data_IF_371282366241
#
_entry.id   IF_371282366241
#
_cell.length_a   1.000
_cell.length_b   1.000
_cell.length_c   1.000
_cell.angle_alpha   90.00
_cell.angle_beta   90.00
_cell.angle_gamma   90.00
#
_symmetry.space_group_name_H-M   'P 1'
#
loop_
_entity.id
_entity.type
_entity.pdbx_description
1 polymer ?
#
# COMPACT_ATOMS: atom_id res chain seq x y z
N UNK A 1 11.45 17.23 -46.92
CA UNK A 1 11.66 16.90 -45.46
C UNK A 1 10.10 16.75 -44.73
N UNK A 2 9.33 17.45 -44.52
CA UNK A 2 8.10 16.93 -43.51
C UNK A 2 7.81 15.85 -44.06
N UNK A 3 7.22 15.72 -45.29
CA UNK A 3 7.17 13.78 -45.79
C UNK A 3 7.86 13.02 -45.29
N UNK A 4 9.18 12.85 -45.68
CA UNK A 4 9.89 11.70 -45.17
C UNK A 4 9.43 12.14 -43.37
N UNK A 5 9.93 12.51 -42.97
CA UNK A 5 9.59 12.79 -41.43
C UNK A 5 8.17 11.93 -41.01
N UNK A 6 6.94 12.25 -41.72
CA UNK A 6 5.81 11.93 -41.25
C UNK A 6 5.95 10.63 -41.68
N UNK A 7 6.17 9.97 -42.87
CA UNK A 7 6.53 8.50 -43.28
C UNK A 7 7.44 7.88 -42.17
N UNK A 8 8.67 8.16 -41.76
CA UNK A 8 9.51 8.00 -40.90
C UNK A 8 8.68 7.36 -39.44
N UNK A 9 7.84 8.37 -39.05
CA UNK A 9 7.03 8.21 -37.79
C UNK A 9 5.91 7.00 -37.92
N UNK A 10 5.27 7.05 -39.17
CA UNK A 10 4.36 6.03 -39.89
C UNK A 10 4.73 4.91 -39.31
N UNK A 11 6.02 4.63 -40.05
CA UNK A 11 7.21 3.14 -40.16
C UNK A 11 7.29 3.25 -38.13
N UNK A 12 8.06 4.05 -37.58
CA UNK A 12 8.24 3.78 -36.58
C UNK A 12 6.85 2.97 -35.96
N UNK A 13 5.78 3.79 -35.50
CA UNK A 13 4.21 3.35 -35.15
C UNK A 13 3.99 1.74 -35.62
N UNK A 14 4.17 1.70 -37.39
CA UNK A 14 3.91 0.55 -37.38
C UNK A 14 4.93 -0.59 -36.69
N UNK A 15 5.93 -0.29 -36.89
CA UNK A 15 7.23 -1.32 -36.08
C UNK A 15 7.47 -1.67 -34.82
N UNK A 16 6.62 -0.37 -34.04
CA UNK A 16 5.93 -0.93 -32.70
C UNK A 16 5.46 -1.69 -32.33
N UNK A 17 4.00 -1.44 -32.77
CA UNK A 17 2.81 -2.40 -32.94
C UNK A 17 3.32 -4.09 -33.50
N UNK A 18 4.28 -4.01 -34.89
CA UNK A 18 4.84 -5.56 -35.00
C UNK A 18 5.41 -6.40 -34.05
N UNK A 19 6.23 -5.45 -33.22
CA UNK A 19 6.76 -6.55 -31.85
C UNK A 19 5.72 -6.88 -30.92
N UNK A 20 4.73 -6.76 -31.32
CA UNK A 20 3.75 -7.38 -30.06
C UNK A 20 3.55 -8.84 -30.75
N UNK A 21 3.43 -8.77 -31.85
CA UNK A 21 2.78 -9.79 -32.61
C UNK A 21 4.04 -10.85 -32.28
N UNK A 22 5.01 -10.78 -31.89
CA UNK A 22 6.07 -12.02 -31.77
C UNK A 22 6.08 -12.09 -30.19
N UNK A 23 5.71 -11.73 -29.40
CA UNK A 23 4.93 -12.24 -28.33
C UNK A 23 4.48 -14.21 -28.32
N UNK A 24 5.80 -14.79 -28.76
CA UNK A 24 5.08 -16.21 -29.03
C UNK A 24 5.11 -17.70 -28.13
N UNK A 25 5.10 -17.07 -26.72
CA UNK A 25 5.65 -17.89 -25.64
C UNK A 25 4.43 -17.82 -24.59
N UNK A 26 3.90 -19.15 -24.06
CA UNK A 26 3.09 -18.61 -22.36
C UNK A 26 3.72 -18.21 -21.63
N UNK A 27 4.67 -17.86 -21.76
CA UNK A 27 6.20 -17.67 -20.43
C UNK A 27 6.14 -16.43 -20.25
N UNK A 28 5.72 -15.37 -20.01
CA UNK A 28 5.73 -14.12 -19.81
C UNK A 28 7.30 -13.70 -19.77
N UNK A 29 8.00 -14.13 -18.74
CA UNK A 29 9.51 -13.85 -18.99
C UNK A 29 10.11 -14.09 -20.14
N UNK A 30 9.86 -15.32 -20.92
CA UNK A 30 10.47 -15.41 -22.27
C UNK A 30 10.22 -14.07 -23.55
N UNK A 31 8.85 -14.20 -23.24
CA UNK A 31 8.29 -12.62 -24.17
C UNK A 31 8.90 -11.29 -23.86
N UNK A 32 9.03 -11.39 -22.11
CA UNK A 32 9.60 -10.04 -21.93
C UNK A 32 11.45 -9.74 -22.05
N UNK A 33 12.03 -11.01 -22.30
CA UNK A 33 13.62 -11.15 -23.37
C UNK A 33 13.60 -11.08 -24.51
N UNK A 34 12.50 -11.61 -25.10
CA UNK A 34 12.37 -11.22 -26.61
C UNK A 34 11.92 -9.84 -27.29
N UNK A 35 11.59 -8.84 -25.97
CA UNK A 35 11.09 -7.77 -26.28
C UNK A 35 12.42 -6.38 -26.62
N UNK A 36 11.78 -5.14 -27.23
CA UNK A 36 12.82 -4.23 -27.33
C UNK A 36 12.53 -3.70 -26.06
N UNK A 37 13.26 -3.01 -25.20
CA UNK A 37 13.54 -2.33 -24.19
C UNK A 37 13.03 -1.11 -24.15
N UNK A 38 12.64 -0.11 -25.19
CA UNK A 38 12.04 0.85 -25.46
C UNK A 38 10.50 1.10 -26.19
N UNK A 39 10.28 -0.23 -26.72
CA UNK A 39 8.99 -0.35 -26.70
C UNK A 39 8.14 -0.57 -25.49
N UNK A 40 8.73 -1.86 -24.89
CA UNK A 40 8.25 -1.87 -23.61
C UNK A 40 8.16 -1.04 -22.19
N UNK A 41 9.12 0.11 -22.69
CA UNK A 41 8.86 1.38 -21.74
C UNK A 41 7.54 2.26 -22.19
N UNK A 42 7.60 2.21 -23.55
CA UNK A 42 6.78 3.61 -24.02
C UNK A 42 5.15 2.27 -24.02
N UNK A 43 5.20 1.08 -23.76
CA UNK A 43 3.81 0.29 -23.32
C UNK A 43 3.41 0.30 -22.18
N UNK A 44 4.48 0.47 -21.39
CA UNK A 44 4.31 0.06 -20.15
C UNK A 44 3.56 1.57 -19.46
N UNK A 45 4.46 2.63 -20.18
CA UNK A 45 3.45 4.04 -19.80
C UNK A 45 2.13 4.06 -20.42
N UNK A 46 1.91 3.74 -21.35
CA UNK A 46 0.52 3.83 -22.12
C UNK A 46 -0.65 2.91 -21.33
N UNK A 47 0.06 1.59 -21.20
CA UNK A 47 -0.92 1.04 -19.85
C UNK A 47 -0.85 1.15 -18.82
N UNK A 48 -0.60 2.39 -18.38
CA UNK A 48 -0.18 2.45 -16.84
C UNK A 48 -1.54 2.47 -15.58
N UNK A 49 -2.73 3.05 -16.71
CA UNK A 49 -4.31 2.55 -16.69
C UNK A 49 -5.01 1.50 -15.94
N UNK A 50 -5.43 1.51 -14.78
CA UNK A 50 -6.35 0.17 -14.79
C UNK A 50 -7.71 0.12 -15.61
N UNK A 51 -7.72 -1.04 -16.51
CA UNK A 51 -8.72 -1.35 -16.95
C UNK A 51 -9.50 -2.54 -16.43
N UNK A 52 -10.27 -2.67 -15.60
CA UNK A 52 -10.52 -3.81 -15.06
C UNK A 52 -11.26 -4.99 -16.00
N UNK A 53 -12.06 -4.49 -17.06
CA UNK A 53 -12.51 -5.51 -18.33
C UNK A 53 -11.75 -6.19 -18.90
N UNK A 54 -10.48 -5.43 -19.10
CA UNK A 54 -8.92 -5.86 -20.16
C UNK A 54 -8.45 -7.10 -18.45
N UNK A 55 -8.62 -6.97 -17.23
CA UNK A 55 -7.76 -7.67 -16.89
C UNK A 55 -8.53 -8.74 -15.66
N UNK A 56 -9.80 -8.25 -15.62
CA UNK A 56 -11.03 -9.38 -14.80
C UNK A 56 -12.48 -9.85 -15.74
N UNK A 57 -12.79 -10.48 -15.34
CA UNK A 57 -14.31 -10.91 -15.88
C UNK A 57 -15.22 -10.41 -15.15
N UNK A 58 -15.65 -9.02 -15.09
CA UNK A 58 -16.57 -8.44 -14.67
C UNK A 58 -18.15 -8.46 -14.81
N UNK A 59 -18.73 -8.29 -13.68
CA UNK A 59 -20.40 -8.39 -14.10
C UNK A 59 -21.17 -7.25 -14.86
N UNK A 60 -22.10 -7.27 -14.83
CA UNK A 60 -22.32 -6.04 -15.35
C UNK A 60 -23.53 -5.74 -13.62
N UNK A 61 -23.15 -3.88 -13.92
CA UNK A 61 -22.96 -2.79 -12.63
C UNK A 61 -24.58 -3.15 -11.72
N UNK A 62 -25.61 -3.85 -12.35
CA UNK A 62 -26.81 -4.03 -11.67
C UNK A 62 -26.59 -5.59 -10.98
N UNK A 63 -26.27 -6.29 -11.76
CA UNK A 63 -25.69 -7.96 -10.75
C UNK A 63 -24.92 -7.54 -10.00
N UNK A 64 -24.30 -6.64 -10.34
CA UNK A 64 -22.74 -6.68 -8.71
C UNK A 64 -23.45 -5.98 -7.90
N UNK A 65 -24.38 -4.94 -7.99
CA UNK A 65 -25.04 -4.35 -7.20
C UNK A 65 -26.14 -5.33 -6.30
N UNK A 66 -26.88 -5.91 -7.19
CA UNK A 66 -27.85 -7.13 -6.39
C UNK A 66 -26.79 -7.67 -5.38
N UNK A 67 -25.65 -8.53 -6.10
CA UNK A 67 -24.85 -9.62 -5.13
C UNK A 67 -24.55 -9.19 -3.83
N UNK A 68 -24.07 -7.85 -4.09
CA UNK A 68 -23.61 -6.89 -2.80
C UNK A 68 -24.81 -6.73 -1.99
N UNK A 69 -25.53 -6.45 -2.33
CA UNK A 69 -27.11 -6.05 -1.56
C UNK A 69 -26.72 -7.49 -0.58
N UNK A 70 -27.27 -8.25 -1.32
CA UNK A 70 -27.83 -9.78 -0.66
C UNK A 70 -26.37 -10.00 -0.04
N UNK A 71 -25.58 -9.80 0.03
CA UNK A 71 -24.40 -10.19 0.68
C UNK A 71 -24.23 -9.41 1.94
N UNK A 72 -24.38 -7.90 2.07
CA UNK A 72 -24.43 -7.25 2.88
C UNK A 72 -25.46 -6.84 3.84
N UNK A 73 -27.07 -8.10 3.11
CA UNK A 73 -28.21 -7.18 3.53
C UNK A 73 -28.61 -5.85 3.98
N UNK A 74 -27.86 -4.87 2.83
CA UNK A 74 -28.53 -4.09 2.20
C UNK A 74 -29.56 -3.50 1.96
N UNK A 75 -30.01 -2.20 2.18
CA UNK A 75 -31.68 -1.81 1.65
C UNK A 75 -31.38 -1.59 0.38
N UNK A 76 -30.06 -2.09 -0.59
CA UNK A 76 -30.59 -1.21 -2.06
C UNK A 76 -30.05 0.00 -2.21
N UNK A 77 -29.38 1.12 -1.61
CA UNK A 77 -29.57 2.29 -2.02
C UNK A 77 -27.81 2.36 -1.65
N UNK A 78 -27.44 1.54 -0.38
CA UNK A 78 -26.03 1.81 -0.27
C UNK A 78 -25.43 0.84 0.44
N UNK A 79 -24.07 0.42 -0.05
CA UNK A 79 -23.50 -1.10 0.25
C UNK A 79 -22.59 -0.16 1.66
N UNK A 80 -23.00 0.53 2.37
CA UNK A 80 -22.66 0.87 3.66
C UNK A 80 -23.33 0.39 4.57
N UNK A 81 -22.96 -0.81 5.41
CA UNK A 81 -22.97 -1.71 6.65
C UNK A 81 -22.87 -0.77 7.79
N UNK A 82 -23.13 -0.05 8.75
CA UNK A 82 -22.99 0.48 9.87
C UNK A 82 -23.02 -0.59 11.05
N UNK A 83 -21.65 -1.28 11.41
CA UNK A 83 -21.92 -1.51 13.16
C UNK A 83 -22.63 -0.57 13.96
N UNK A 84 -23.63 -1.24 14.29
CA UNK A 84 -23.99 -0.40 15.96
C UNK A 84 -23.51 -1.02 17.10
N UNK A 85 -22.66 -0.37 17.47
CA UNK A 85 -22.30 -0.61 19.34
C UNK A 85 -23.13 0.30 19.69
N UNK A 86 -23.42 -0.65 21.36
CA UNK A 86 -24.37 -0.08 22.36
C UNK A 86 -23.48 1.05 23.30
N UNK A 87 -21.79 0.40 23.46
CA UNK A 87 -21.06 1.07 24.30
C UNK A 87 -20.80 2.54 23.77
N UNK A 88 -20.24 3.24 24.89
CA UNK A 88 -19.61 4.80 24.23
C UNK A 88 -18.39 4.46 23.88
N UNK A 89 -18.11 5.50 23.00
CA UNK A 89 -16.96 5.03 22.00
C UNK A 89 -15.87 5.40 23.09
N UNK A 90 -14.96 4.72 22.70
CA UNK A 90 -13.26 5.13 23.58
C UNK A 90 -12.20 5.16 22.62
N UNK A 91 -11.49 6.75 22.94
CA UNK A 91 -10.70 7.12 22.29
C UNK A 91 -9.25 6.60 22.48
N UNK A 92 -9.14 5.31 22.19
CA UNK A 92 -7.41 5.06 22.64
C UNK A 92 -6.76 5.25 21.35
N UNK A 93 -5.51 5.22 22.08
CA UNK A 93 -4.47 6.03 20.95
C UNK A 93 -4.60 4.02 19.60
N UNK A 94 -3.87 4.50 18.86
CA UNK A 94 -3.69 3.09 17.96
C UNK A 94 -2.10 3.16 17.49
N UNK A 95 -1.70 2.51 17.12
CA UNK A 95 -0.67 1.73 16.67
C UNK A 95 -0.64 0.82 15.72
N UNK A 96 -0.47 1.11 14.53
CA UNK A 96 -0.39 0.29 13.22
C UNK A 96 1.10 -0.17 13.06
N UNK A 97 1.62 -1.42 12.83
CA UNK A 97 3.35 -1.63 12.94
C UNK A 97 3.07 -2.76 11.56
N UNK A 98 3.42 -2.33 9.87
CA UNK A 98 3.76 -2.92 9.32
C UNK A 98 5.14 -3.25 9.07
N UNK A 99 5.26 -4.64 9.52
CA UNK A 99 6.91 -5.11 9.21
C UNK A 99 6.97 -5.67 7.72
N UNK A 100 7.83 -5.04 7.13
CA UNK A 100 8.53 -5.81 5.86
C UNK A 100 8.71 -6.59 5.71
N UNK A 101 8.40 -7.95 5.00
CA UNK A 101 8.69 -8.86 4.25
C UNK A 101 9.00 -10.09 5.77
N UNK A 102 7.61 -10.27 6.95
CA UNK A 102 7.61 -10.47 7.77
C UNK A 102 6.65 -12.16 7.46
N UNK A 103 7.82 -13.22 7.65
CA UNK A 103 7.09 -14.52 7.39
C UNK A 103 6.84 -15.37 8.71
N UNK A 104 5.74 -16.12 8.88
CA UNK A 104 5.06 -16.46 9.55
C UNK A 104 6.16 -17.34 10.11
N UNK A 105 6.91 -18.13 9.16
CA UNK A 105 8.72 -19.41 9.36
C UNK A 105 9.15 -18.57 10.12
N UNK A 106 9.70 -17.46 10.73
CA UNK A 106 10.66 -16.82 11.64
C UNK A 106 9.56 -17.10 12.99
N UNK A 107 8.74 -17.59 13.54
CA UNK A 107 8.33 -17.48 14.58
C UNK A 107 7.96 -18.92 15.08
N UNK A 108 8.60 -18.72 16.62
CA UNK A 108 8.14 -20.24 17.51
C UNK A 108 6.90 -20.57 17.07
N UNK A 109 5.80 -20.10 16.96
CA UNK A 109 4.80 -20.81 17.07
C UNK A 109 4.28 -21.67 15.84
N UNK A 110 4.80 -21.55 14.78
CA UNK A 110 5.11 -22.15 13.63
C UNK A 110 5.86 -22.37 13.26
N UNK A 111 6.72 -23.20 14.51
CA UNK A 111 7.95 -24.41 14.18
C UNK A 111 8.78 -23.69 14.21
N UNK A 112 9.57 -22.47 14.10
CA UNK A 112 10.86 -21.76 13.62
C UNK A 112 11.48 -21.90 15.38
N UNK A 113 12.94 -23.04 15.30
CA UNK A 113 13.37 -22.94 16.71
C UNK A 113 14.55 -22.88 16.82
N UNK A 114 14.97 -21.77 15.86
CA UNK A 114 16.14 -20.81 16.08
C UNK A 114 16.49 -19.69 16.96
N UNK A 115 14.95 -19.56 17.50
CA UNK A 115 14.67 -18.49 18.30
C UNK A 115 15.08 -16.64 18.21
N UNK A 116 14.47 -16.48 16.88
CA UNK A 116 15.09 -15.33 16.12
C UNK A 116 13.92 -13.89 16.24
N UNK A 117 13.05 -14.52 16.93
CA UNK A 117 11.82 -13.73 17.34
C UNK A 117 11.46 -13.71 18.59
N UNK A 118 12.46 -13.28 19.65
CA UNK A 118 12.31 -14.12 21.11
C UNK A 118 10.65 -12.75 21.77
N UNK A 119 10.98 -11.84 21.07
CA UNK A 119 10.24 -10.93 21.67
C UNK A 119 8.95 -10.94 21.31
N UNK A 120 8.51 -11.12 20.01
CA UNK A 120 7.41 -10.96 19.23
C UNK A 120 6.60 -12.09 19.73
N UNK A 121 7.31 -13.33 20.70
CA UNK A 121 6.57 -15.20 20.49
C UNK A 121 6.59 -14.69 21.86
N UNK A 122 6.62 -13.73 22.84
CA UNK A 122 5.98 -13.69 24.48
C UNK A 122 4.93 -12.51 24.18
N UNK A 123 5.13 -11.61 22.83
CA UNK A 123 3.71 -11.05 23.01
C UNK A 123 2.66 -11.45 22.52
N UNK A 124 3.04 -12.59 21.35
CA UNK A 124 2.19 -13.17 20.75
C UNK A 124 1.06 -14.24 21.91
N UNK A 125 1.59 -14.45 23.27
CA UNK A 125 1.43 -15.46 24.81
C UNK A 125 0.31 -14.72 25.66
N UNK A 126 0.39 -12.88 25.03
CA UNK A 126 -0.36 -11.97 25.86
C UNK A 126 -1.29 -11.00 24.74
N UNK A 127 -1.20 -11.85 23.72
CA UNK A 127 -2.65 -11.04 22.58
C UNK A 127 -3.10 -11.90 21.70
N UNK A 128 -4.19 -10.78 21.11
CA UNK A 128 -4.91 -11.60 20.35
C UNK A 128 -4.26 -12.50 19.07
N UNK A 129 -4.24 -13.27 18.55
CA UNK A 129 -3.01 -13.63 17.48
C UNK A 129 -4.55 -14.35 16.17
N UNK A 130 -3.86 -13.87 15.32
CA UNK A 130 -4.66 -14.11 13.84
C UNK A 130 -3.93 -15.09 13.06
N UNK A 131 -4.44 -16.47 12.98
CA UNK A 131 -3.49 -17.67 12.54
C UNK A 131 -3.60 -17.68 10.73
N UNK A 132 -4.70 -17.15 10.26
CA UNK A 132 -4.83 -17.53 9.26
C UNK A 132 -4.51 -15.65 8.51
N UNK A 133 -3.34 -15.07 8.71
CA UNK A 133 -3.51 -13.76 8.38
C UNK A 133 -2.52 -13.77 6.83
N UNK A 134 -2.86 -13.28 5.77
CA UNK A 134 -1.80 -13.95 4.21
C UNK A 134 -1.87 -11.98 4.53
N UNK A 135 -0.63 -12.02 3.35
CA UNK A 135 -0.12 -10.45 2.72
C UNK A 135 -1.25 -10.18 1.52
N UNK A 136 -1.81 -9.30 1.72
CA UNK A 136 -2.39 -8.80 0.43
C UNK A 136 -1.90 -8.52 -0.97
N UNK A 137 -0.55 -8.62 -0.81
CA UNK A 137 0.59 -8.86 -2.14
C UNK A 137 1.78 -9.26 -1.97
N UNK A 138 2.57 -9.29 -2.93
CA UNK A 138 4.00 -9.13 -2.88
C UNK A 138 5.34 -8.16 -2.94
N UNK A 139 4.38 -6.93 -2.80
CA UNK A 139 5.05 -5.82 -3.03
C UNK A 139 4.19 -4.63 -1.75
N UNK A 140 5.16 -3.95 -1.32
CA UNK A 140 4.88 -3.14 -0.11
C UNK A 140 3.81 -1.95 -0.44
N UNK A 141 3.94 -1.65 -1.46
CA UNK A 141 2.64 -0.76 -1.74
C UNK A 141 1.77 -1.42 -2.04
N UNK A 142 1.35 -2.97 -2.13
CA UNK A 142 0.35 -3.50 -2.23
C UNK A 142 -0.64 -3.97 -0.85
N UNK A 143 0.41 -4.09 0.17
CA UNK A 143 0.06 -4.10 1.37
C UNK A 143 -0.20 -2.76 2.23
N UNK A 144 0.18 -1.86 2.00
CA UNK A 144 0.44 -0.51 2.75
C UNK A 144 -1.13 0.17 1.91
N UNK A 145 -1.74 0.35 0.32
CA UNK A 145 -2.82 0.21 -0.31
C UNK A 145 -4.00 -0.56 0.60
N UNK A 146 -3.56 -2.24 0.88
CA UNK A 146 -4.92 -2.65 1.60
C UNK A 146 -5.35 -2.22 2.93
N UNK A 147 -4.46 -1.99 3.83
CA UNK A 147 -4.14 -1.95 4.99
C UNK A 147 -4.95 0.04 5.14
N UNK A 148 -4.07 0.84 4.17
CA UNK A 148 -4.93 2.42 4.24
C UNK A 148 -5.78 2.37 3.47
N UNK A 149 -6.37 2.09 2.88
CA UNK A 149 -8.30 2.11 2.23
C UNK A 149 -8.40 1.05 2.38
N UNK A 150 -8.56 -0.21 3.25
CA UNK A 150 -9.80 -1.10 3.62
C UNK A 150 -9.83 -1.69 2.25
N UNK A 151 -9.41 -2.47 1.22
CA UNK A 151 -9.31 -2.53 -0.14
C UNK A 151 -8.30 -4.29 -0.27
N UNK A 152 -8.96 -4.74 -1.65
CA UNK A 152 -7.89 -5.73 -1.74
C UNK A 152 -7.62 -5.32 -2.97
N UNK A 153 -6.12 -5.70 -3.01
CA UNK A 153 -5.43 -5.53 -4.11
C UNK A 153 -6.07 -5.33 -5.63
N UNK A 154 -6.04 -4.04 -6.14
CA UNK A 154 -6.47 -3.75 -7.19
C UNK A 154 -5.34 -4.42 -8.41
N UNK A 155 -6.12 -4.60 -9.59
CA UNK A 155 -4.94 -5.28 -10.94
C UNK A 155 -3.80 -3.66 -11.33
N UNK A 156 -3.31 -3.97 -12.09
CA UNK A 156 -1.97 -3.17 -12.64
C UNK A 156 -1.53 -1.97 -11.51
N UNK A 157 -0.74 -0.90 -11.75
CA UNK A 157 -0.29 -0.42 -10.40
C UNK A 157 -1.01 0.25 -9.61
N UNK A 158 -0.09 0.22 -8.12
CA UNK A 158 -0.87 -0.29 -7.16
C UNK A 158 -1.25 1.51 -7.13
N UNK A 159 -2.58 1.70 -6.30
CA UNK A 159 -3.59 2.75 -5.94
C UNK A 159 -2.29 4.06 -5.63
N UNK A 160 -1.08 3.63 -4.79
CA UNK A 160 -0.15 4.30 -3.84
C UNK A 160 0.63 5.26 -4.98
N UNK A 161 0.78 4.44 -6.09
CA UNK A 161 1.96 5.26 -7.38
C UNK A 161 0.78 5.34 -8.16
N UNK A 162 -0.45 5.80 -8.48
CA UNK A 162 -1.02 6.29 -9.66
C UNK A 162 -1.36 7.80 -9.35
N UNK A 163 -1.73 8.72 -10.43
CA UNK A 163 -2.09 9.93 -10.32
C UNK A 163 -3.12 10.00 -9.69
N UNK A 164 -4.16 10.72 -8.88
CA UNK A 164 -5.19 10.96 -8.40
C UNK A 164 -5.32 9.94 -7.02
N UNK A 165 -4.03 9.90 -6.03
CA UNK A 165 -4.43 8.81 -5.29
C UNK A 165 -4.62 9.76 -3.83
N UNK A 166 -5.06 11.17 -4.05
CA UNK A 166 -5.25 11.75 -2.94
C UNK A 166 -6.84 11.87 -2.79
N UNK A 167 -7.12 12.19 -1.18
CA UNK A 167 -8.50 12.60 -1.03
C UNK A 167 -9.43 11.08 -0.34
N UNK A 168 -8.93 10.05 -0.57
CA UNK A 168 -9.13 8.71 -0.72
C UNK A 168 -10.20 8.50 0.84
N UNK A 169 -11.07 7.46 0.77
CA UNK A 169 -11.66 7.14 2.15
C UNK A 169 -10.41 6.57 2.46
N UNK A 170 -9.55 6.74 3.69
CA UNK A 170 -9.02 5.57 4.44
C UNK A 170 -9.03 5.80 5.84
N UNK A 171 -8.49 4.73 6.49
CA UNK A 171 -8.27 4.64 8.23
C UNK A 171 -7.72 5.54 8.76
N UNK A 172 -6.69 6.54 8.30
CA UNK A 172 -6.34 7.56 8.69
C UNK A 172 -7.50 8.89 8.82
N UNK A 173 -8.34 9.15 7.30
CA UNK A 173 -9.63 9.65 7.50
C UNK A 173 -10.53 9.23 8.76
N UNK A 174 -10.83 8.60 8.70
CA UNK A 174 -12.33 7.84 9.62
C UNK A 174 -11.35 8.02 11.19
N UNK A 175 -10.13 8.18 11.54
CA UNK A 175 -9.98 8.72 12.57
C UNK A 175 -9.29 10.01 13.28
N UNK A 176 -9.03 10.53 11.71
CA UNK A 176 -8.95 12.24 11.54
C UNK A 176 -9.78 13.04 11.87
N UNK A 177 -11.11 12.28 11.54
CA UNK A 177 -12.68 13.00 11.63
C UNK A 177 -13.30 12.74 13.03
N UNK A 178 -12.40 11.99 14.00
CA UNK A 178 -13.00 11.45 15.75
C UNK A 178 -11.91 12.45 16.24
N UNK A 179 -11.01 13.47 15.08
CA UNK A 179 -10.20 14.01 16.60
C UNK A 179 -8.60 13.28 16.71
N UNK A 180 -8.45 12.45 15.98
CA UNK A 180 -6.96 11.78 16.16
C UNK A 180 -6.12 12.58 15.51
N UNK A 181 -4.60 12.48 15.94
CA UNK A 181 -3.32 12.84 15.44
C UNK A 181 -3.26 11.96 14.41
N UNK A 182 -3.38 12.34 13.34
CA UNK A 182 -3.08 11.13 12.24
C UNK A 182 -1.23 11.24 11.59
N UNK A 183 -0.47 9.88 11.54
CA UNK A 183 0.91 9.97 11.27
C UNK A 183 1.74 8.70 10.46
N UNK A 184 2.23 8.64 9.83
CA UNK A 184 2.95 7.86 9.01
C UNK A 184 4.51 7.90 9.42
N UNK A 185 4.77 6.84 9.71
CA UNK A 185 6.70 6.96 10.33
C UNK A 185 6.95 5.91 9.15
N UNK A 186 7.99 5.83 8.39
CA UNK A 186 9.03 5.55 7.92
C UNK A 186 10.63 5.88 8.20
N UNK A 187 11.03 4.36 8.56
CA UNK A 187 12.66 5.16 8.52
C UNK A 187 13.26 5.35 7.09
N UNK A 188 12.92 5.51 6.17
CA UNK A 188 13.50 6.09 4.44
C UNK A 188 12.87 7.17 4.38
N UNK A 189 13.36 7.70 3.08
CA UNK A 189 12.76 9.06 2.23
C UNK A 189 11.03 8.36 1.63
N UNK A 190 10.00 8.98 2.17
CA UNK A 190 8.72 8.94 1.84
C UNK A 190 8.67 8.87 -0.04
N UNK A 191 9.17 10.14 -0.37
CA UNK A 191 9.27 9.50 -1.82
C UNK A 191 9.17 8.47 -2.17
N UNK A 192 10.26 7.64 -2.09
CA UNK A 192 10.19 6.24 -2.62
C UNK A 192 8.80 5.78 -2.44
N UNK A 193 8.61 4.80 -3.29
CA UNK A 193 6.83 4.25 -3.77
C UNK A 193 6.30 5.43 -3.65
N UNK A 194 6.24 6.83 -4.02
CA UNK A 194 5.45 7.57 -4.11
C UNK A 194 4.82 7.84 -2.50
N UNK A 195 4.89 7.10 -1.46
CA UNK A 195 4.71 7.01 -0.21
C UNK A 195 3.84 8.53 0.54
N UNK A 196 5.03 9.35 0.17
CA UNK A 196 5.28 10.88 0.52
C UNK A 196 3.77 11.52 0.04
N UNK A 197 3.80 11.41 -1.35
CA UNK A 197 2.37 11.87 -2.21
C UNK A 197 0.90 10.90 -1.62
N UNK A 198 1.06 10.34 -1.41
CA UNK A 198 0.33 9.70 -1.14
C UNK A 198 -0.74 9.08 0.59
N UNK A 199 0.49 9.53 0.96
CA UNK A 199 0.15 9.35 2.71
C UNK A 199 0.05 10.74 3.48
N UNK A 200 0.39 11.60 2.52
CA UNK A 200 0.00 13.50 2.70
C UNK A 200 -0.99 14.22 1.90
N UNK A 201 -1.44 13.08 0.77
CA UNK A 201 -2.69 13.65 0.34
C UNK A 201 -4.31 12.65 0.87
N UNK A 202 -3.71 12.30 1.50
CA UNK A 202 -4.91 11.10 2.22
C UNK A 202 -4.51 11.71 4.13
N UNK A 203 -4.19 12.82 4.34
CA UNK A 203 -4.52 13.72 5.70
C UNK A 203 -3.47 13.22 6.84
N UNK A 204 -2.46 12.21 6.30
CA UNK A 204 -1.11 11.42 7.28
C UNK A 204 -0.05 12.92 6.99
N UNK A 205 0.42 13.02 8.65
CA UNK A 205 1.17 13.77 8.78
C UNK A 205 2.82 12.33 8.83
N UNK A 206 4.03 13.19 7.93
CA UNK A 206 4.92 12.34 7.40
C UNK A 206 5.66 12.43 8.33
N UNK A 207 6.54 11.49 8.98
CA UNK A 207 7.60 11.63 9.98
C UNK A 207 8.48 10.69 9.09
N UNK A 208 9.51 11.04 8.36
CA UNK A 208 10.35 9.92 7.59
C UNK A 208 11.80 10.44 7.73
N UNK A 209 12.37 10.06 6.84
CA UNK A 209 14.09 10.10 7.67
C UNK A 209 14.48 11.84 7.38
N UNK A 210 13.80 12.32 6.68
CA UNK A 210 13.81 13.93 6.47
C UNK A 210 13.89 14.80 8.48
N UNK A 211 12.99 14.01 9.22
CA UNK A 211 12.36 14.58 10.73
C UNK A 211 13.90 14.49 11.40
N UNK A 212 14.89 13.71 11.02
CA UNK A 212 15.29 13.31 12.05
C UNK A 212 16.75 14.41 12.28
N UNK A 213 17.40 14.27 12.99
CA UNK A 213 18.72 15.28 13.39
C UNK A 213 19.39 14.06 13.20
N UNK A 214 21.10 14.54 12.79
CA UNK A 214 22.28 13.60 13.01
C UNK A 214 22.46 12.98 14.26
N UNK A 215 22.21 13.51 15.13
CA UNK A 215 21.97 12.80 16.68
C UNK A 215 21.03 12.34 16.93
N UNK A 216 19.72 12.11 16.54
CA UNK A 216 19.06 10.97 16.12
C UNK A 216 19.43 9.44 15.58
N UNK A 217 20.56 9.43 14.64
CA UNK A 217 20.57 8.21 14.12
C UNK A 217 21.77 7.75 14.55
N UNK A 218 21.69 6.54 14.94
CA UNK A 218 22.89 5.68 15.30
C UNK A 218 23.51 5.10 14.54
N UNK A 219 22.76 4.11 13.16
CA UNK A 219 23.10 4.00 11.87
C UNK A 219 22.04 3.73 11.23
N UNK A 220 22.59 4.00 9.32
CA UNK A 220 21.74 4.56 8.47
C UNK A 220 22.18 4.55 7.07
N UNK A 221 21.75 3.43 6.09
CA UNK A 221 22.24 3.33 5.06
C UNK A 221 21.68 3.84 3.68
N UNK A 222 21.69 3.09 2.51
CA UNK A 222 20.36 4.00 1.24
C UNK A 222 19.21 3.83 1.51
N UNK A 223 18.90 2.52 2.59
CA UNK A 223 17.05 2.69 2.58
C UNK A 223 16.61 3.63 3.76
N UNK A 224 16.95 3.66 4.78
CA UNK A 224 17.07 4.67 5.47
C UNK A 224 17.79 4.51 7.27
N UNK A 225 17.04 4.95 8.19
CA UNK A 225 17.83 4.96 9.33
C UNK A 225 17.55 3.26 10.04
N UNK A 226 18.14 2.73 10.80
CA UNK A 226 17.55 1.20 11.52
C UNK A 226 16.12 1.72 12.41
N UNK A 227 15.62 0.14 12.68
CA UNK A 227 14.08 0.29 13.34
C UNK A 227 14.51 0.64 14.28
N UNK A 228 15.65 0.50 15.51
CA UNK A 228 15.68 1.59 16.95
C UNK A 228 15.30 2.73 17.06
N UNK A 229 15.95 3.67 15.84
CA UNK A 229 15.99 5.01 15.53
C UNK A 229 14.65 5.40 15.81
N UNK A 230 14.18 4.63 14.03
CA UNK A 230 12.77 5.20 14.08
C UNK A 230 11.47 4.86 14.97
N UNK A 231 11.31 3.72 15.18
CA UNK A 231 10.85 3.55 16.83
C UNK A 231 11.19 4.82 17.99
N UNK A 232 12.35 5.14 18.37
CA UNK A 232 12.51 6.12 18.88
C UNK A 232 11.60 7.50 18.72
N UNK A 233 12.73 7.73 17.40
CA UNK A 233 11.74 8.66 16.77
C UNK A 233 10.27 8.74 16.91
N UNK A 234 9.54 7.81 16.83
CA UNK A 234 7.88 7.50 17.15
C UNK A 234 7.50 7.52 18.32
N UNK A 235 8.36 6.94 19.08
CA UNK A 235 7.85 7.56 20.88
C UNK A 235 8.24 8.12 21.26
N UNK A 236 9.00 9.50 20.63
CA UNK A 236 9.42 10.77 21.16
C UNK A 236 7.85 12.26 20.69
N UNK A 237 7.52 11.26 19.23
CA UNK A 237 6.33 12.72 18.80
C UNK A 237 5.07 11.92 19.12
N UNK A 238 5.27 10.46 19.55
CA UNK A 238 3.46 10.03 19.90
C UNK A 238 3.59 10.23 21.66
N UNK A 239 4.60 10.19 22.01
CA UNK A 239 4.74 10.78 23.52
C UNK A 239 3.97 12.43 23.88
N UNK A 240 4.52 13.62 22.59
CA UNK A 240 4.50 14.93 22.64
C UNK A 240 2.86 14.77 22.48
N UNK A 241 1.97 13.91 21.34
CA UNK A 241 0.43 13.98 21.47
C UNK A 241 -0.07 13.72 22.95
N UNK A 242 0.30 12.45 23.36
CA UNK A 242 0.15 12.08 24.47
C UNK A 242 0.35 12.89 25.80
N UNK A 243 0.83 13.48 25.84
CA UNK A 243 1.26 14.70 26.86
C UNK A 243 0.06 16.07 26.90
N UNK A 244 -0.50 15.98 25.78
CA UNK A 244 -1.40 16.83 25.16
C UNK A 244 -2.76 16.63 25.48
N UNK A 245 -2.90 15.03 25.85
CA UNK A 245 -4.34 14.30 25.72
C UNK A 245 -4.83 14.54 24.20
N UNK A 246 -4.11 14.07 23.41
CA UNK A 246 -4.54 13.86 22.02
C UNK A 246 -4.45 12.83 21.38
N UNK A 247 -5.59 12.13 21.18
CA UNK A 247 -5.88 10.51 20.59
C UNK A 247 -4.77 10.54 19.70
N UNK A 248 -4.10 9.52 19.17
CA UNK A 248 -2.93 9.49 17.92
C UNK A 248 -3.56 8.01 16.95
N UNK A 249 -3.38 7.88 15.45
CA UNK A 249 -3.13 7.05 15.05
C UNK A 249 -1.96 6.91 14.43
N UNK A 250 -1.16 5.86 14.86
CA UNK A 250 0.41 5.69 14.37
C UNK A 250 0.41 4.56 13.14
N UNK A 251 1.01 5.25 12.36
CA UNK A 251 1.28 4.00 11.15
C UNK A 251 2.24 3.73 10.81
N UNK A 252 3.57 2.53 11.16
CA UNK A 252 4.78 2.89 11.61
C UNK A 252 5.08 1.92 10.61
#
# INVERSE_FOLDING_TARGET
MTVVYGVSVLLGIGLLNFNTVFQTSDNVYVNELQSNGIFRFYAAFMNNELDYHKFYQTLPADEAVAMMNRFYRSDGRCNTYRIKDSLPEIHKNVVLITVESWSASYLSRYGNTDGITPYIDKLMEESLVFNKVYAAGNRTVRGLEAVTLCIPPSPGQSIIKRPDNANLFSTGLVLKERGYSVQYFYGGNSYFDNMETFFSGNDYEIVDKKSFTPEEITFSNIWGVCDEDMYRKALSVLGQDAALGKPFFAHI
#
